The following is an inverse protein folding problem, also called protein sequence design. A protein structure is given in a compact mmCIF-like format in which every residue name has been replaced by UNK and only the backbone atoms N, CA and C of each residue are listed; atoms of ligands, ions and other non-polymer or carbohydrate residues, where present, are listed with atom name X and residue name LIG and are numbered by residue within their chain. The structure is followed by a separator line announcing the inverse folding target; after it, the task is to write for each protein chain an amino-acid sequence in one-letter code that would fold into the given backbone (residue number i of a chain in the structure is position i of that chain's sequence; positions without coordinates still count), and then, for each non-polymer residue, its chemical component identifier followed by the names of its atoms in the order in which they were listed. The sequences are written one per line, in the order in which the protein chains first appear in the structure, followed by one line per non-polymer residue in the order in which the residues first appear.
data_IF_744476478180
#
_entry.id   IF_744476478180
#
_cell.length_a   1.000
_cell.length_b   1.000
_cell.length_c   1.000
_cell.angle_alpha   90.00
_cell.angle_beta   90.00
_cell.angle_gamma   90.00
#
_symmetry.space_group_name_H-M   'P 1'
#
loop_
_entity.id
_entity.type
_entity.pdbx_description
1 polymer ?
#
# COMPACT_ATOMS: atom_id res chain seq x y z
N UNK A 1 -8.24 21.44 17.75
CA UNK A 1 -9.03 21.04 16.71
C UNK A 1 -9.74 20.33 17.72
N UNK A 2 -10.71 20.28 17.61
CA UNK A 2 -12.22 19.27 18.33
C UNK A 2 -11.82 17.71 17.83
N UNK A 3 -11.71 17.59 16.43
CA UNK A 3 -11.33 16.28 16.19
C UNK A 3 -10.19 15.40 16.99
N UNK A 4 -9.47 16.59 17.25
CA UNK A 4 -7.94 16.10 17.73
C UNK A 4 -8.01 15.73 19.33
N UNK A 5 -9.24 15.33 19.51
CA UNK A 5 -9.41 14.51 21.51
C UNK A 5 -8.89 13.55 20.93
N UNK A 6 -9.79 12.89 20.61
CA UNK A 6 -9.57 11.34 20.02
C UNK A 6 -8.44 10.98 19.88
N UNK A 7 -7.46 11.30 19.11
CA UNK A 7 -6.05 11.18 18.43
C UNK A 7 -4.75 10.48 19.71
N UNK A 8 -4.54 9.36 20.34
CA UNK A 8 -3.82 9.13 20.58
C UNK A 8 -2.27 9.70 20.39
N UNK A 9 -1.11 9.42 20.93
CA UNK A 9 -0.07 10.38 21.48
C UNK A 9 0.65 9.67 20.31
N UNK A 10 0.54 8.03 20.16
CA UNK A 10 0.96 7.21 19.18
C UNK A 10 0.78 7.67 17.53
N UNK A 11 -0.40 7.93 17.56
CA UNK A 11 -1.00 8.22 16.32
C UNK A 11 -0.50 9.39 15.66
N UNK A 12 -0.40 10.73 16.75
CA UNK A 12 -0.29 12.28 16.48
C UNK A 12 1.58 11.94 16.29
N UNK A 13 2.25 11.23 16.41
CA UNK A 13 3.77 10.99 16.41
C UNK A 13 3.96 10.09 15.43
N UNK A 14 3.28 9.63 14.85
CA UNK A 14 3.37 8.53 13.81
C UNK A 14 2.93 9.08 12.25
N UNK A 15 1.32 9.65 12.62
CA UNK A 15 0.62 10.75 11.15
C UNK A 15 0.50 11.97 10.89
N UNK A 16 0.76 12.38 12.41
CA UNK A 16 0.58 13.95 12.17
C UNK A 16 1.68 14.64 12.32
N UNK A 17 2.60 13.84 13.23
CA UNK A 17 3.58 15.44 13.28
C UNK A 17 4.88 15.14 12.53
N UNK A 18 4.95 14.29 11.66
CA UNK A 18 6.26 13.95 10.96
C UNK A 18 6.12 15.11 9.82
N UNK A 19 7.06 16.08 9.64
CA UNK A 19 7.11 17.13 8.22
C UNK A 19 7.37 16.47 6.96
N UNK A 20 8.23 15.40 6.76
CA UNK A 20 8.27 15.04 6.07
C UNK A 20 7.42 13.66 5.85
N UNK A 21 7.22 13.40 4.24
CA UNK A 21 6.61 11.81 3.37
C UNK A 21 7.28 10.88 3.04
N UNK A 22 8.47 11.48 2.74
CA UNK A 22 9.19 10.63 1.79
C UNK A 22 10.89 11.30 1.79
N UNK A 23 11.68 11.44 1.01
CA UNK A 23 12.59 12.14 0.06
C UNK A 23 12.27 13.55 -0.53
N UNK A 24 11.48 14.11 -0.39
CA UNK A 24 11.31 15.10 -0.73
C UNK A 24 12.01 16.25 -0.07
N UNK A 25 12.53 17.63 -0.60
CA UNK A 25 13.33 18.90 0.23
C UNK A 25 12.39 19.39 1.28
N UNK A 26 12.79 19.79 2.12
CA UNK A 26 12.45 19.74 3.46
C UNK A 26 11.91 21.60 3.54
N UNK A 27 10.56 21.50 3.32
CA UNK A 27 10.05 22.88 3.10
C UNK A 27 9.03 23.78 4.08
N UNK A 28 9.19 24.67 4.40
CA UNK A 28 7.92 25.45 5.09
C UNK A 28 6.74 25.42 4.83
N UNK A 29 5.51 24.21 5.22
CA UNK A 29 3.95 24.58 4.34
C UNK A 29 3.09 24.18 5.28
N UNK A 30 3.37 24.06 6.43
CA UNK A 30 2.02 23.51 7.69
C UNK A 30 1.33 24.66 7.77
N UNK A 31 1.42 25.66 7.84
CA UNK A 31 1.16 26.89 8.32
C UNK A 31 -0.20 27.16 7.01
N UNK A 32 0.47 27.54 5.77
CA UNK A 32 0.19 27.94 4.40
C UNK A 32 -0.93 27.16 4.18
N UNK A 33 -1.06 25.85 4.36
CA UNK A 33 -1.61 24.34 4.38
C UNK A 33 -3.07 24.81 5.21
N UNK A 34 -2.63 24.91 6.43
CA UNK A 34 -3.60 25.20 7.18
C UNK A 34 -4.51 26.46 7.68
N UNK A 35 -3.76 27.54 7.20
CA UNK A 35 -4.53 28.98 6.63
C UNK A 35 -5.39 28.75 5.08
N UNK A 36 -5.18 28.08 4.46
CA UNK A 36 -6.00 27.54 3.33
C UNK A 36 -7.06 27.03 3.81
N UNK A 37 -7.00 25.33 4.40
CA UNK A 37 -8.17 24.32 4.43
C UNK A 37 -8.82 24.38 5.61
N UNK A 38 -8.46 25.07 6.58
CA UNK A 38 -9.08 25.36 8.05
C UNK A 38 -10.49 25.77 7.87
N UNK A 39 -10.47 26.85 7.04
CA UNK A 39 -12.04 27.88 7.19
C UNK A 39 -12.81 27.03 6.80
N UNK A 40 -12.79 26.43 5.94
CA UNK A 40 -13.50 25.05 5.36
C UNK A 40 -14.71 24.68 6.31
N UNK A 41 -13.75 24.01 7.61
CA UNK A 41 -14.25 23.54 8.40
C UNK A 41 -14.71 24.40 9.80
N UNK A 42 -15.31 25.47 9.44
CA UNK A 42 -15.71 25.66 10.13
C UNK A 42 -17.35 26.05 10.28
N UNK A 43 -18.01 25.61 9.39
CA UNK A 43 -19.00 24.86 9.70
C UNK A 43 -19.40 23.86 10.55
N UNK A 44 -18.52 22.90 10.58
CA UNK A 44 -18.83 21.76 11.33
C UNK A 44 -18.09 21.83 12.80
N UNK A 45 -17.18 22.54 13.31
CA UNK A 45 -16.51 22.81 14.64
C UNK A 45 -17.24 22.72 15.45
N UNK A 46 -18.12 23.70 15.66
CA UNK A 46 -19.02 23.90 16.34
C UNK A 46 -20.43 22.88 16.74
N UNK A 47 -20.54 21.91 15.89
CA UNK A 47 -21.50 21.24 16.07
C UNK A 47 -21.58 19.75 16.50
N UNK A 48 -22.11 19.15 16.75
CA UNK A 48 -22.03 17.13 17.50
C UNK A 48 -20.74 16.90 16.23
N UNK A 49 -20.47 16.87 15.32
CA UNK A 49 -20.04 16.24 14.99
C UNK A 49 -18.57 17.02 14.71
N UNK A 50 -18.63 17.96 15.06
CA UNK A 50 -16.93 18.84 15.23
C UNK A 50 -15.59 17.67 15.46
N UNK A 51 -16.30 16.57 16.49
CA UNK A 51 -15.31 15.46 17.05
C UNK A 51 -14.99 14.14 16.18
N UNK A 52 -16.30 14.43 15.46
CA UNK A 52 -16.40 13.05 14.22
C UNK A 52 -15.50 12.85 13.31
N UNK A 53 -13.95 12.34 13.27
CA UNK A 53 -12.97 12.50 12.07
C UNK A 53 -13.70 11.80 11.10
N UNK A 54 -14.37 11.39 11.31
CA UNK A 54 -15.13 10.71 9.29
C UNK A 54 -15.68 11.88 8.74
N UNK A 55 -16.54 12.72 9.60
CA UNK A 55 -17.27 13.53 9.28
C UNK A 55 -16.36 14.45 8.79
N UNK A 56 -15.32 15.39 9.75
CA UNK A 56 -14.57 16.24 9.23
C UNK A 56 -13.97 15.64 7.78
N UNK A 57 -13.04 14.64 7.95
CA UNK A 57 -12.49 14.04 6.66
C UNK A 57 -13.19 13.53 5.52
N UNK A 58 -14.63 13.73 5.69
CA UNK A 58 -15.66 13.54 4.46
C UNK A 58 -15.57 15.07 3.64
N UNK A 59 -16.26 16.32 4.61
CA UNK A 59 -16.19 17.52 3.74
C UNK A 59 -14.28 17.93 3.05
N UNK A 60 -13.84 17.49 4.29
CA UNK A 60 -12.30 17.88 3.25
C UNK A 60 -12.04 17.68 2.11
N UNK A 61 -12.54 15.69 1.77
CA UNK A 61 -12.44 15.56 0.64
C UNK A 61 -13.18 15.60 -0.33
N UNK A 62 -14.56 16.01 -0.03
CA UNK A 62 -15.64 16.60 -1.01
C UNK A 62 -14.87 17.73 -1.60
N UNK A 63 -14.28 18.91 -0.77
CA UNK A 63 -13.99 20.25 -1.30
C UNK A 63 -12.56 19.97 -2.07
N UNK A 64 -11.93 18.76 -1.81
CA UNK A 64 -10.04 18.41 -2.29
C UNK A 64 -10.76 17.87 -3.66
N UNK A 65 -11.56 16.63 -3.74
CA UNK A 65 -12.32 16.26 -5.26
C UNK A 65 -13.03 17.05 -5.68
N UNK A 66 -13.54 18.19 -5.59
CA UNK A 66 -14.50 19.25 -6.14
C UNK A 66 -13.54 20.51 -6.71
N UNK A 67 -12.15 20.69 -6.63
CA UNK A 67 -10.96 20.86 -7.05
C UNK A 67 -10.37 20.20 -8.44
N UNK A 68 -9.94 21.02 -9.57
CA UNK A 68 -9.49 20.16 -10.69
C UNK A 68 -8.22 19.67 -10.29
N UNK A 69 -7.93 18.11 -10.73
CA UNK A 69 -6.76 17.69 -11.00
C UNK A 69 -6.55 16.85 -12.35
N UNK A 70 -4.78 17.33 -11.97
CA UNK A 70 -4.20 16.72 -13.30
C UNK A 70 -3.83 15.26 -12.83
N UNK A 71 -4.68 13.85 -13.55
CA UNK A 71 -4.01 12.75 -13.39
C UNK A 71 -2.63 12.65 -14.32
N UNK A 72 -1.74 11.69 -13.94
CA UNK A 72 -0.73 11.38 -15.24
C UNK A 72 -0.71 9.71 -14.69
N UNK A 73 -0.53 8.98 -15.75
CA UNK A 73 -0.03 7.64 -15.23
C UNK A 73 1.46 7.00 -15.21
N UNK A 74 2.08 8.33 -15.26
CA UNK A 74 3.68 8.28 -14.86
C UNK A 74 4.32 7.87 -13.66
N UNK A 75 4.92 6.99 -13.33
CA UNK A 75 5.31 7.13 -11.94
C UNK A 75 6.99 7.40 -12.54
N UNK A 76 7.37 8.81 -12.06
CA UNK A 76 8.76 9.23 -11.97
C UNK A 76 9.60 8.50 -10.96
N UNK A 77 10.92 8.19 -11.42
CA UNK A 77 12.10 7.70 -10.73
C UNK A 77 12.68 9.25 -9.77
N UNK A 78 12.67 9.34 -8.79
CA UNK A 78 13.19 10.70 -8.74
C UNK A 78 12.80 10.77 -6.42
N UNK A 79 13.14 12.15 -5.90
CA UNK A 79 12.45 12.65 -4.80
C UNK A 79 10.75 12.45 -5.10
N UNK A 80 10.38 12.55 -3.77
CA UNK A 80 8.48 13.14 -3.46
C UNK A 80 9.29 14.35 -3.97
N UNK A 81 7.42 14.78 -5.02
CA UNK A 81 7.43 16.24 -5.18
C UNK A 81 7.19 16.90 -4.04
N UNK A 82 6.54 16.64 -2.52
CA UNK A 82 6.60 17.49 -1.73
C UNK A 82 5.27 18.14 -1.35
N UNK A 83 5.58 19.40 -0.68
CA UNK A 83 4.17 19.88 -0.20
C UNK A 83 3.92 21.09 -1.08
N UNK A 84 4.54 20.58 -2.42
CA UNK A 84 3.39 22.09 -3.63
C UNK A 84 2.85 21.50 -4.38
N UNK A 85 2.50 19.64 -4.03
CA UNK A 85 1.48 19.05 -5.11
C UNK A 85 -0.04 19.62 -4.21
N UNK A 86 -0.01 20.48 -3.35
CA UNK A 86 -1.19 21.37 -2.87
C UNK A 86 -1.47 22.18 -3.54
N UNK A 87 -0.32 22.99 -4.22
CA UNK A 87 -0.44 23.97 -5.27
C UNK A 87 -1.17 23.14 -6.84
N UNK A 88 -0.10 22.15 -7.00
CA UNK A 88 -0.07 21.69 -8.48
C UNK A 88 -1.04 21.21 -9.11
N UNK A 89 -1.58 20.26 -7.64
CA UNK A 89 -2.67 19.57 -7.89
C UNK A 89 -2.85 18.24 -9.45
N UNK A 90 -1.73 18.03 -9.29
CA UNK A 90 -1.03 17.17 -10.44
C UNK A 90 -0.11 16.15 -9.78
N UNK A 91 -0.22 14.60 -10.24
CA UNK A 91 0.66 13.42 -10.52
C UNK A 91 -0.44 11.76 -11.08
N UNK A 92 0.83 11.12 -10.43
CA UNK A 92 -0.11 9.60 -9.95
C UNK A 92 -0.90 9.54 -8.71
N UNK A 93 -1.36 8.08 -8.82
CA UNK A 93 -2.14 7.93 -7.12
C UNK A 93 -1.18 8.11 -6.25
N UNK A 94 0.25 8.06 -6.50
CA UNK A 94 1.26 8.52 -5.25
C UNK A 94 1.11 10.04 -5.24
N UNK A 95 1.33 10.58 -5.70
CA UNK A 95 1.38 12.24 -5.35
C UNK A 95 -0.10 12.40 -4.96
N UNK A 96 -0.65 12.21 -5.64
CA UNK A 96 -2.17 12.76 -4.74
C UNK A 96 -2.41 11.62 -3.82
N UNK A 97 -2.15 11.01 -3.03
CA UNK A 97 -2.07 10.47 -1.83
C UNK A 97 -1.19 11.31 -1.15
N UNK A 98 -0.13 11.73 -1.48
CA UNK A 98 1.39 12.58 -0.53
C UNK A 98 -0.06 14.09 -0.11
N UNK A 99 -0.21 14.63 -1.63
CA UNK A 99 -1.06 15.50 -1.36
C UNK A 99 -2.22 15.47 -0.18
N UNK A 100 -2.79 14.38 -0.25
CA UNK A 100 -4.05 14.58 1.00
C UNK A 100 -3.58 14.59 2.36
N UNK A 101 -2.10 13.45 2.79
CA UNK A 101 -1.53 13.33 4.12
C UNK A 101 -0.69 14.75 4.11
N UNK A 102 -0.49 15.92 3.52
CA UNK A 102 0.02 17.35 3.84
C UNK A 102 -0.93 18.12 4.44
N UNK A 103 -2.11 17.71 3.50
CA UNK A 103 -3.85 18.66 4.12
C UNK A 103 -4.03 17.92 5.70
N UNK A 104 -4.13 16.53 5.36
CA UNK A 104 -4.45 15.66 6.88
C UNK A 104 -3.40 16.35 8.19
N UNK A 105 -2.07 16.60 7.63
CA UNK A 105 -0.98 16.63 8.71
C UNK A 105 -1.39 18.34 9.21
N UNK A 106 -1.53 18.93 8.78
CA UNK A 106 -1.73 20.54 8.51
C UNK A 106 -3.02 20.56 9.27
N UNK A 107 -4.10 20.22 9.42
CA UNK A 107 -5.62 19.83 10.08
C UNK A 107 -5.31 19.28 11.43
N UNK A 108 -4.46 17.97 11.39
CA UNK A 108 -4.56 17.16 12.51
C UNK A 108 -4.77 16.35 12.02
N UNK A 109 -5.63 15.27 11.36
CA UNK A 109 -5.93 14.49 10.71
C UNK A 109 -5.16 12.98 11.17
N UNK A 110 -5.88 11.85 11.93
CA UNK A 110 -4.44 11.11 12.31
C UNK A 110 -4.64 9.67 10.43
N UNK A 111 -4.29 10.35 9.79
CA UNK A 111 -4.14 9.68 8.41
C UNK A 111 -3.11 9.39 7.10
N UNK A 112 -2.62 8.62 6.45
CA UNK A 112 -1.28 8.57 5.81
C UNK A 112 -1.74 7.29 4.25
N UNK A 113 -0.58 6.78 4.06
CA UNK A 113 -0.61 6.35 2.78
C UNK A 113 -0.53 4.67 3.25
N UNK A 114 -2.25 4.20 2.84
CA UNK A 114 -1.72 2.29 2.42
C UNK A 114 -1.26 2.29 0.77
N UNK A 115 -0.70 0.93 0.69
CA UNK A 115 -0.13 0.69 -0.47
C UNK A 115 -0.26 -0.59 -1.06
N UNK A 116 -0.56 -1.31 -2.07
CA UNK A 116 0.34 -2.38 -3.00
C UNK A 116 1.34 -2.04 -3.40
N UNK A 117 2.28 -2.55 -3.50
CA UNK A 117 3.63 -2.93 -3.94
C UNK A 117 3.21 -3.45 -5.62
N UNK A 118 2.05 -4.00 -5.67
CA UNK A 118 1.78 -4.78 -6.78
C UNK A 118 0.03 -4.96 -6.98
N UNK A 119 -0.76 -4.34 -7.58
CA UNK A 119 -2.01 -4.75 -7.68
C UNK A 119 -2.50 -6.10 -8.70
N UNK A 120 -3.32 -6.66 -8.26
CA UNK A 120 -3.09 -7.98 -8.44
C UNK A 120 -4.24 -8.39 -9.95
N UNK A 121 -4.43 -6.83 -10.83
CA UNK A 121 -4.77 -7.28 -11.96
C UNK A 121 -4.73 -6.49 -12.87
N UNK A 122 -3.42 -5.37 -12.77
CA UNK A 122 -2.93 -4.29 -13.15
C UNK A 122 -1.53 -4.08 -13.01
N UNK A 123 -0.78 -5.16 -12.57
CA UNK A 123 0.82 -5.18 -12.40
C UNK A 123 1.58 -3.91 -12.29
N UNK A 124 0.77 -2.94 -11.94
CA UNK A 124 1.80 -2.09 -11.40
C UNK A 124 1.11 -1.64 -9.74
N UNK A 125 2.02 -1.02 -8.95
CA UNK A 125 1.82 -0.45 -7.84
C UNK A 125 0.36 0.46 -7.71
N UNK A 126 -0.10 0.80 -6.42
CA UNK A 126 -1.37 1.36 -6.17
C UNK A 126 -1.06 2.05 -4.56
N UNK A 127 -1.66 3.15 -4.45
CA UNK A 127 -1.52 3.94 -2.96
C UNK A 127 -2.79 4.81 -2.87
N UNK A 128 -3.11 4.95 -2.05
CA UNK A 128 -4.59 5.46 -1.20
C UNK A 128 -4.87 6.04 0.34
N UNK A 129 -5.35 6.92 0.29
CA UNK A 129 -5.25 7.65 1.85
C UNK A 129 -5.75 6.59 2.21
N UNK A 130 -5.41 6.44 3.69
CA UNK A 130 -6.35 6.04 4.80
C UNK A 130 -6.62 7.26 5.86
N UNK A 131 -7.78 7.20 7.30
CA UNK A 131 -8.23 7.45 7.61
C UNK A 131 -8.07 6.74 9.02
N UNK A 132 -7.57 6.70 10.65
CA UNK A 132 -8.26 6.29 11.33
C UNK A 132 -9.33 7.19 12.33
N UNK A 133 -10.27 6.28 12.93
CA UNK A 133 -11.44 7.29 13.61
C UNK A 133 -10.82 6.80 15.01
N UNK A 134 -12.20 7.82 15.48
CA UNK A 134 -11.80 7.38 17.27
C UNK A 134 -11.86 6.20 18.22
N UNK A 135 -11.45 5.16 17.35
CA UNK A 135 -11.72 3.84 17.63
C UNK A 135 -10.00 3.14 17.15
N UNK A 136 -9.72 4.05 16.28
CA UNK A 136 -8.76 3.65 15.57
C UNK A 136 -8.68 2.28 14.24
N UNK A 137 -10.30 2.66 13.76
CA UNK A 137 -11.06 1.88 12.80
C UNK A 137 -10.65 2.43 11.74
N UNK A 138 -9.77 2.06 10.35
CA UNK A 138 -9.60 2.00 9.18
C UNK A 138 -10.44 2.38 8.43
N UNK A 139 -10.44 3.52 7.66
CA UNK A 139 -11.29 4.10 6.71
C UNK A 139 -10.23 4.32 5.55
N UNK A 140 -10.85 3.88 4.72
CA UNK A 140 -10.02 4.70 3.37
C UNK A 140 -10.85 5.30 1.99
N UNK A 141 -9.80 6.21 1.65
CA UNK A 141 -10.44 7.20 0.32
C UNK A 141 -9.23 7.57 -0.44
N UNK A 142 -9.81 8.56 -1.40
CA UNK A 142 -8.27 8.72 -2.93
C UNK A 142 -9.74 10.15 -3.36
N UNK A 143 -8.67 10.86 -4.01
CA UNK A 143 -8.59 12.30 -4.96
C UNK A 143 -8.50 11.53 -6.26
N UNK A 144 -8.61 11.93 -7.25
CA UNK A 144 -8.82 11.61 -8.85
C UNK A 144 -9.32 10.42 -8.89
N UNK A 145 -10.11 9.50 -8.10
CA UNK A 145 -10.54 7.91 -8.67
C UNK A 145 -12.12 8.42 -7.78
N UNK A 146 -13.07 7.20 -8.18
CA UNK A 146 -14.06 7.23 -7.86
C UNK A 146 -14.95 7.44 -6.53
N UNK A 147 -13.88 6.80 -5.83
CA UNK A 147 -13.96 7.05 -4.06
C UNK A 147 -13.38 8.22 -3.19
N UNK A 148 -14.11 9.15 -3.66
CA UNK A 148 -14.10 10.44 -2.82
C UNK A 148 -14.92 10.12 -1.26
N UNK A 149 -15.51 9.03 -1.21
CA UNK A 149 -16.27 8.72 -0.09
C UNK A 149 -15.35 8.19 0.69
N UNK A 150 -15.50 8.24 2.16
CA UNK A 150 -14.92 7.91 3.36
C UNK A 150 -15.27 6.04 3.00
N UNK A 151 -14.92 4.92 3.05
CA UNK A 151 -15.56 3.94 2.91
C UNK A 151 -14.44 3.04 4.28
N UNK A 152 -14.95 2.19 4.59
CA UNK A 152 -14.30 0.77 5.59
C UNK A 152 -13.14 0.25 4.69
N UNK A 153 -11.55 -0.09 5.28
CA UNK A 153 -10.75 -0.90 4.71
C UNK A 153 -11.41 -2.02 4.40
N UNK A 154 -12.44 -2.82 4.95
CA UNK A 154 -12.76 -4.38 4.68
C UNK A 154 -13.71 -4.07 3.43
N UNK A 155 -13.98 -3.45 2.45
CA UNK A 155 -14.51 -2.58 1.22
C UNK A 155 -14.22 -2.76 0.17
N UNK A 156 -13.02 -2.18 0.62
CA UNK A 156 -11.59 -1.98 -1.08
C UNK A 156 -11.97 -3.48 -1.53
N UNK A 157 -11.92 -2.84 -2.73
CA UNK A 157 -12.45 -4.19 -4.13
C UNK A 157 -11.17 -4.41 -4.67
N UNK A 158 -10.13 -3.94 -4.79
CA UNK A 158 -9.28 -4.36 -6.10
C UNK A 158 -8.14 -5.39 -5.66
N UNK A 159 -7.55 -6.34 -5.93
CA UNK A 159 -7.17 -7.74 -5.90
C UNK A 159 -5.70 -7.21 -5.41
N UNK A 160 -5.05 -7.62 -4.07
CA UNK A 160 -4.47 -6.83 -3.44
C UNK A 160 -3.36 -7.54 -3.53
N UNK A 161 -3.42 -9.08 -3.19
CA UNK A 161 -2.48 -9.69 -2.08
C UNK A 161 -1.85 -9.31 -0.73
N UNK A 162 -1.40 -8.05 -0.98
CA UNK A 162 -0.65 -7.56 0.43
C UNK A 162 -0.96 -6.15 -0.05
N UNK A 163 -0.99 -5.48 1.17
CA UNK A 163 -1.57 -4.07 1.71
C UNK A 163 -0.25 -4.18 2.94
N UNK A 164 0.35 -2.84 2.60
CA UNK A 164 1.08 -2.34 3.04
C UNK A 164 0.71 -0.65 3.84
N UNK A 165 1.16 -0.03 5.30
CA UNK A 165 0.84 0.85 5.65
C UNK A 165 2.16 1.89 5.72
N UNK A 166 1.92 3.23 5.06
CA UNK A 166 3.70 3.44 5.63
C UNK A 166 3.90 4.08 6.59
N UNK A 167 4.89 3.75 7.69
CA UNK A 167 5.36 4.30 8.85
C UNK A 167 6.36 5.21 8.72
N UNK A 168 6.06 6.22 9.20
CA UNK A 168 7.52 7.38 9.76
C UNK A 168 8.31 6.31 10.57
N UNK A 169 7.83 5.80 11.71
CA UNK A 169 9.13 5.14 12.71
C UNK A 169 9.12 3.38 12.02
N UNK A 170 10.10 2.87 11.73
CA UNK A 170 11.06 1.95 11.62
C UNK A 170 10.13 0.65 12.90
N UNK A 171 9.69 -0.28 11.51
CA UNK A 171 8.84 -1.32 11.67
C UNK A 171 10.77 -1.94 12.28
N UNK A 172 11.00 -2.65 13.19
CA UNK A 172 11.62 -3.13 14.21
C UNK A 172 11.21 -4.66 13.68
N UNK A 173 10.17 -5.48 13.73
CA UNK A 173 9.77 -7.08 13.76
C UNK A 173 10.48 -6.85 11.94
N UNK A 174 9.93 -6.55 10.82
CA UNK A 174 10.80 -6.43 10.00
C UNK A 174 12.53 -6.62 9.47
N UNK A 175 12.78 -5.65 10.44
CA UNK A 175 13.92 -5.98 10.55
C UNK A 175 14.80 -6.67 11.05
N UNK A 176 14.09 -7.16 12.34
CA UNK A 176 14.69 -8.45 12.96
C UNK A 176 14.58 -9.87 12.27
N UNK A 177 13.48 -9.80 11.15
CA UNK A 177 13.09 -11.60 10.55
C UNK A 177 13.67 -11.11 9.39
N UNK A 178 14.17 -10.25 8.82
CA UNK A 178 15.41 -10.35 7.65
C UNK A 178 16.53 -9.94 8.37
N UNK A 179 16.88 -9.70 8.90
CA UNK A 179 18.33 -9.82 9.50
C UNK A 179 19.41 -8.93 8.41
N UNK A 180 18.90 -7.68 8.26
CA UNK A 180 19.22 -6.36 7.74
C UNK A 180 20.28 -7.62 6.75
N UNK A 181 20.22 -8.30 6.31
CA UNK A 181 21.35 -8.89 5.24
C UNK A 181 21.19 -7.97 3.48
N UNK A 182 21.52 -6.85 3.55
CA UNK A 182 21.43 -6.23 1.99
C UNK A 182 21.76 -7.10 0.74
N UNK A 183 22.48 -7.98 0.77
CA UNK A 183 22.60 -8.69 -0.20
C UNK A 183 21.65 -9.90 -0.38
N UNK A 184 20.71 -10.32 0.29
CA UNK A 184 19.59 -11.16 0.32
C UNK A 184 18.19 -10.53 0.66
N UNK A 185 18.45 -9.43 1.03
CA UNK A 185 17.16 -8.66 0.85
C UNK A 185 16.68 -7.70 0.03
N UNK A 186 15.51 -8.43 -1.08
CA UNK A 186 15.05 -7.26 -2.10
C UNK A 186 14.62 -5.76 -1.30
N UNK A 187 15.18 -5.04 -2.83
CA UNK A 187 15.30 -3.48 -2.22
C UNK A 187 14.04 -3.00 -1.75
N UNK A 188 12.90 -3.59 -2.59
CA UNK A 188 11.57 -3.04 -1.06
C UNK A 188 11.56 -3.08 -0.12
N UNK A 189 12.31 -4.05 0.73
CA UNK A 189 12.11 -4.36 2.25
C UNK A 189 13.17 -3.85 3.49
N UNK A 190 13.85 -3.15 2.55
CA UNK A 190 15.46 -2.76 2.68
C UNK A 190 15.03 -1.11 3.51
N UNK A 191 14.10 -0.27 3.21
CA UNK A 191 13.84 0.66 4.10
C UNK A 191 12.12 -0.05 4.99
N UNK A 192 12.59 -0.35 6.02
CA UNK A 192 11.38 -0.98 6.75
C UNK A 192 10.34 0.47 7.57
N UNK A 193 10.13 1.18 6.67
CA UNK A 193 8.66 2.36 7.32
C UNK A 193 7.65 1.80 6.63
N UNK A 194 7.37 0.55 6.98
CA UNK A 194 5.49 0.12 6.06
C UNK A 194 5.33 -1.12 7.59
N UNK A 195 4.04 -0.88 7.77
CA UNK A 195 3.34 -2.00 8.14
C UNK A 195 2.72 -2.94 7.24
N UNK A 196 2.87 -4.20 7.61
CA UNK A 196 1.74 -5.10 6.52
C UNK A 196 0.14 -4.55 7.71
N UNK A 197 -1.07 -4.44 6.62
CA UNK A 197 -2.47 -4.16 6.97
C UNK A 197 -3.17 -4.92 6.32
N UNK A 198 -2.87 -6.31 5.79
CA UNK A 198 -3.68 -6.69 4.74
C UNK A 198 -4.88 -7.51 5.31
N UNK A 199 -4.73 -7.81 6.77
CA UNK A 199 -5.84 -8.46 7.73
C UNK A 199 -7.14 -7.53 6.87
N UNK A 200 -6.87 -5.73 7.71
CA UNK A 200 -7.62 -5.39 7.67
C UNK A 200 -8.38 -4.89 6.58
N UNK A 201 -7.86 -5.19 4.98
CA UNK A 201 -8.73 -4.87 3.82
C UNK A 201 -9.29 -6.31 3.39
N UNK A 202 -8.35 -7.49 3.53
CA UNK A 202 -8.58 -8.64 2.77
C UNK A 202 -10.02 -9.45 3.74
N UNK A 203 -9.61 -9.02 5.07
CA UNK A 203 -11.35 -9.63 6.17
C UNK A 203 -11.27 -11.02 5.66
N UNK A 204 -12.09 -11.69 5.42
CA UNK A 204 -12.20 -12.61 4.52
C UNK A 204 -11.92 -13.90 3.93
N UNK A 205 -10.82 -12.77 2.93
CA UNK A 205 -10.19 -13.64 2.25
C UNK A 205 -9.03 -13.47 2.43
N UNK A 206 -8.35 -13.41 3.71
CA UNK A 206 -7.32 -13.31 4.12
C UNK A 206 -6.62 -14.84 4.79
N UNK A 207 -5.72 -14.91 4.09
CA UNK A 207 -5.18 -16.76 4.59
C UNK A 207 -3.65 -16.30 4.96
N UNK A 208 -3.32 -17.90 5.95
CA UNK A 208 -1.90 -17.93 6.12
C UNK A 208 -1.93 -18.98 4.75
N UNK A 209 -0.72 -18.22 4.23
CA UNK A 209 -0.31 -19.19 3.09
C UNK A 209 0.89 -20.50 3.66
N UNK A 210 0.67 -21.58 3.80
CA UNK A 210 1.13 -22.73 3.96
C UNK A 210 1.84 -23.56 2.40
N UNK A 211 2.86 -23.80 2.64
CA UNK A 211 3.49 -24.63 1.13
C UNK A 211 4.53 -25.51 1.35
N UNK A 212 4.23 -26.78 1.45
CA UNK A 212 4.95 -28.06 1.40
C UNK A 212 6.12 -27.88 0.38
N UNK A 213 7.25 -28.74 1.05
CA UNK A 213 8.49 -28.47 0.15
C UNK A 213 8.68 -29.59 -1.38
N UNK A 214 7.50 -30.44 -1.21
CA UNK A 214 7.21 -31.07 -2.14
C UNK A 214 6.83 -30.48 -3.48
N UNK A 215 5.99 -29.44 -3.33
CA UNK A 215 5.57 -28.49 -4.31
C UNK A 215 5.94 -27.40 -4.59
N UNK A 216 7.86 -27.84 -4.18
CA UNK A 216 8.07 -26.88 -4.64
C UNK A 216 9.57 -26.92 -5.80
N UNK A 217 9.82 -26.23 -6.67
CA UNK A 217 11.34 -26.69 -7.93
C UNK A 217 12.76 -26.70 -7.47
N UNK A 218 12.56 -26.39 -6.19
CA UNK A 218 14.10 -26.07 -5.43
C UNK A 218 13.68 -25.94 -4.18
N UNK A 219 14.22 -26.55 -3.53
CA UNK A 219 13.76 -27.02 -1.81
C UNK A 219 15.42 -25.59 -1.15
N UNK A 220 14.42 -24.65 -0.26
CA UNK A 220 15.23 -23.81 0.40
C UNK A 220 15.67 -24.69 1.36
N UNK A 221 17.01 -23.93 1.87
CA UNK A 221 17.58 -24.18 3.10
C UNK A 221 17.03 -23.74 4.63
N UNK A 222 17.12 -24.93 5.44
CA UNK A 222 16.25 -24.74 6.49
C UNK A 222 16.12 -23.40 7.49
N UNK A 223 14.99 -22.48 7.70
CA UNK A 223 15.70 -21.18 8.36
C UNK A 223 15.57 -19.51 7.12
N UNK A 224 15.76 -20.49 5.40
CA UNK A 224 15.94 -19.14 4.90
C UNK A 224 14.77 -19.09 5.01
N UNK A 225 15.14 -17.43 4.72
CA UNK A 225 13.71 -16.14 4.19
C UNK A 225 13.41 -16.44 2.84
N UNK A 226 11.91 -16.73 2.68
CA UNK A 226 11.06 -17.03 1.26
C UNK A 226 10.25 -16.22 1.12
N UNK A 227 10.67 -15.48 -0.29
CA UNK A 227 9.56 -14.03 -0.60
C UNK A 227 8.43 -14.55 -1.88
N UNK A 228 7.39 -14.16 -0.91
CA UNK A 228 6.05 -13.87 -2.08
C UNK A 228 5.88 -13.34 -3.20
N UNK A 229 5.88 -13.72 -4.37
CA UNK A 229 6.05 -12.75 -5.43
C UNK A 229 4.91 -12.60 -6.63
N UNK A 230 4.80 -11.21 -6.62
CA UNK A 230 3.48 -10.46 -7.74
C UNK A 230 4.32 -10.00 -8.76
N UNK A 231 3.76 -10.65 -10.01
CA UNK A 231 3.96 -10.10 -11.52
C UNK A 231 3.47 -8.70 -11.39
N UNK A 232 4.86 -8.11 -11.72
CA UNK A 232 4.78 -6.65 -12.15
C UNK A 232 5.30 -6.18 -13.39
N UNK A 233 4.88 -5.29 -14.09
CA UNK A 233 5.28 -5.34 -15.80
C UNK A 233 5.70 -5.93 -16.27
N UNK A 234 7.58 -6.31 -15.83
CA UNK A 234 8.47 -6.40 -16.93
C UNK A 234 8.99 -7.71 -15.80
N UNK A 235 8.66 -7.77 -14.62
CA UNK A 235 9.42 -9.01 -13.54
C UNK A 235 8.23 -9.76 -12.36
N UNK A 236 8.80 -10.28 -11.95
CA UNK A 236 8.29 -10.74 -10.55
C UNK A 236 8.77 -9.86 -9.25
N UNK A 237 7.98 -9.17 -8.61
CA UNK A 237 8.20 -8.26 -7.22
C UNK A 237 7.91 -9.11 -5.99
N UNK A 238 8.78 -9.22 -5.51
CA UNK A 238 8.86 -9.64 -3.60
C UNK A 238 7.94 -8.75 -3.01
N UNK A 239 6.26 -9.50 -2.90
CA UNK A 239 5.35 -8.30 -1.80
C UNK A 239 5.12 -9.00 -0.34
N UNK A 240 5.99 -10.42 -0.17
CA UNK A 240 5.48 -10.23 0.77
C UNK A 240 6.87 -11.48 1.14
N UNK A 241 7.25 -11.93 2.37
CA UNK A 241 8.50 -13.11 3.11
C UNK A 241 7.69 -13.83 4.09
N UNK A 242 7.99 -14.90 4.43
CA UNK A 242 8.05 -16.24 5.11
C UNK A 242 9.42 -16.78 5.80
N UNK A 243 9.41 -18.12 6.16
CA UNK A 243 10.30 -18.56 6.97
C UNK A 243 10.11 -19.92 5.45
N UNK A 244 11.14 -20.41 5.48
CA UNK A 244 11.23 -22.25 5.25
C UNK A 244 11.74 -23.01 6.41
N UNK A 245 11.03 -23.38 7.39
CA UNK A 245 10.49 -24.44 8.40
C UNK A 245 10.56 -25.62 8.22
N UNK A 246 11.13 -26.93 8.78
CA UNK A 246 10.18 -28.24 9.08
C UNK A 246 9.50 -28.28 7.69
N UNK A 247 10.39 -28.53 6.78
CA UNK A 247 9.79 -28.56 5.09
C UNK A 247 8.93 -27.99 4.85
N UNK A 248 8.28 -26.84 5.32
CA UNK A 248 7.13 -25.44 5.40
C UNK A 248 7.56 -24.34 5.09
N UNK A 249 6.73 -23.93 3.91
CA UNK A 249 6.49 -22.32 3.71
C UNK A 249 5.51 -21.51 4.45
N UNK A 250 5.92 -20.28 5.72
CA UNK A 250 4.56 -20.01 5.79
C UNK A 250 4.84 -18.80 5.84
N UNK A 251 3.73 -17.91 5.63
CA UNK A 251 3.68 -16.36 4.88
C UNK A 251 2.41 -16.33 5.33
N UNK A 252 2.09 -15.02 6.22
CA UNK A 252 0.82 -14.14 6.88
C UNK A 252 0.00 -13.56 5.94
N UNK A 253 -0.87 -13.11 5.96
CA UNK A 253 -2.20 -12.44 5.63
C UNK A 253 -2.22 -12.13 4.47
N UNK A 254 -2.13 -12.89 3.47
CA UNK A 254 -2.57 -13.10 2.28
C UNK A 254 -4.11 -12.77 0.93
N UNK A 255 -4.14 -12.26 0.62
CA UNK A 255 -5.66 -12.16 0.04
C UNK A 255 -5.09 -13.27 -0.65
N UNK A 256 -6.32 -13.78 -1.16
CA UNK A 256 -7.06 -14.68 -2.31
C UNK A 256 -6.77 -13.37 -3.82
N UNK A 257 -7.36 -15.07 -4.18
CA UNK A 257 -7.83 -14.09 -5.63
C UNK A 257 -6.30 -13.48 -6.60
N UNK A 258 -5.41 -13.84 -6.15
CA UNK A 258 -4.11 -13.48 -6.97
C UNK A 258 -3.36 -14.20 -7.21
N UNK A 259 -2.06 -14.32 -8.43
CA UNK A 259 -1.13 -15.51 -8.66
C UNK A 259 0.11 -14.80 -8.15
N UNK A 260 0.79 -16.14 -7.87
CA UNK A 260 1.33 -15.75 -6.94
C UNK A 260 2.97 -16.77 -7.58
N UNK A 261 4.29 -16.43 -7.03
CA UNK A 261 5.43 -16.97 -7.11
C UNK A 261 6.29 -16.98 -6.17
N UNK A 262 7.36 -18.41 -6.14
CA UNK A 262 8.25 -18.13 -4.73
C UNK A 262 9.44 -17.93 -5.20
N UNK A 263 10.13 -17.27 -4.34
CA UNK A 263 11.68 -17.10 -4.76
C UNK A 263 12.03 -17.12 -3.48
N UNK A 264 13.30 -17.12 -3.36
CA UNK A 264 14.64 -16.63 -2.04
C UNK A 264 15.00 -15.63 -2.95
N UNK A 265 16.36 -15.27 -2.52
CA UNK A 265 17.25 -14.00 -2.91
C UNK A 265 18.60 -14.40 -1.90
N UNK A 266 19.12 -14.04 -3.39
CA UNK A 266 20.65 -15.01 -3.35
C UNK A 266 21.23 -13.19 -4.19
N UNK A 267 22.59 -13.34 -3.83
CA UNK A 267 23.53 -11.64 -3.91
C UNK A 267 22.59 -10.76 -5.19
N UNK A 268 21.22 -10.24 -4.33
CA UNK A 268 20.37 -9.30 -4.92
C UNK A 268 19.13 -10.17 -5.82
N UNK A 269 19.92 -11.15 -6.38
CA UNK A 269 18.76 -11.92 -7.36
C UNK A 269 17.89 -12.64 -6.95
N UNK A 270 16.56 -12.79 -7.67
CA UNK A 270 15.64 -14.02 -6.77
C UNK A 270 15.86 -15.10 -7.86
N UNK A 271 15.94 -16.22 -7.33
CA UNK A 271 15.91 -17.55 -7.64
C UNK A 271 14.55 -18.28 -7.41
N UNK A 272 13.51 -18.13 -8.37
CA UNK A 272 12.39 -18.89 -8.38
C UNK A 272 12.29 -20.38 -7.94
N UNK A 273 11.97 -20.39 -6.80
CA UNK A 273 11.45 -21.97 -5.99
C UNK A 273 10.30 -22.42 -6.39
N UNK A 274 9.42 -22.00 -7.23
CA UNK A 274 7.73 -22.71 -7.51
C UNK A 274 7.36 -22.11 -8.81
N UNK A 275 6.84 -23.46 -9.26
CA UNK A 275 5.89 -22.60 -10.01
C UNK A 275 4.79 -21.47 -10.08
N UNK A 276 4.28 -20.68 -10.68
CA UNK A 276 3.08 -19.56 -10.55
C UNK A 276 2.32 -21.03 -9.60
N UNK A 277 1.07 -20.05 -8.92
CA UNK A 277 0.26 -20.37 -8.19
C UNK A 277 -0.68 -19.43 -8.33
N UNK A 278 -2.18 -20.20 -8.19
CA UNK A 278 -3.12 -19.20 -7.68
C UNK A 278 -3.33 -19.46 -6.44
N UNK A 279 -4.12 -18.59 -5.19
CA UNK A 279 -4.46 -18.67 -3.82
C UNK A 279 -5.55 -18.26 -3.95
N UNK A 280 -6.80 -19.18 -4.29
CA UNK A 280 -8.23 -19.26 -3.81
C UNK A 280 -8.90 -18.11 -3.73
N UNK A 281 -9.59 -17.73 -3.80
CA UNK A 281 -10.26 -16.33 -2.95
C UNK A 281 -11.02 -16.58 -1.55
N UNK A 282 -11.76 -17.79 -1.13
CA UNK A 282 -12.51 -18.09 -0.02
C UNK A 282 -11.81 -19.39 0.42
N UNK A 283 -11.34 -20.12 0.16
CA UNK A 283 -11.21 -21.62 0.51
C UNK A 283 -9.51 -21.23 0.77
N UNK A 284 -8.63 -20.38 0.34
CA UNK A 284 -7.49 -20.22 0.16
C UNK A 284 -6.61 -21.84 -0.06
N UNK A 285 -6.81 -22.92 -0.97
CA UNK A 285 -6.55 -23.49 -1.37
C UNK A 285 -5.29 -23.05 -2.66
N UNK A 286 -4.38 -24.08 -2.53
CA UNK A 286 -3.13 -23.96 -3.50
C UNK A 286 -3.01 -24.20 -4.67
N UNK A 287 -3.71 -23.70 -5.88
CA UNK A 287 -3.53 -24.28 -7.56
C UNK A 287 -1.88 -23.94 -8.47
N UNK A 288 -1.43 -24.91 -8.72
CA UNK A 288 -0.14 -24.73 -9.30
C UNK A 288 -0.47 -24.60 -10.94
N UNK A 289 0.13 -23.57 -11.77
CA UNK A 289 0.24 -24.00 -13.20
C UNK A 289 1.35 -24.48 -13.51
N UNK A 290 0.83 -25.81 -14.01
CA UNK A 290 1.98 -26.73 -14.82
C UNK A 290 1.94 -26.07 -16.16
N UNK A 291 3.35 -26.48 -17.12
CA UNK A 291 3.21 -25.98 -18.12
C UNK A 291 2.27 -27.51 -19.06
N UNK A 292 1.63 -27.13 -19.49
CA UNK A 292 0.58 -28.40 -20.53
C UNK A 292 1.77 -29.15 -21.77
N UNK A 293 3.02 -28.50 -22.00
CA UNK A 293 3.96 -29.51 -23.23
C UNK A 293 3.42 -28.81 -24.38
N UNK A 294 2.05 -28.39 -24.67
CA UNK A 294 1.29 -27.35 -25.76
C UNK A 294 2.27 -26.20 -26.30
N UNK A 295 2.67 -25.59 -27.30
CA UNK A 295 3.27 -24.42 -27.46
C UNK A 295 2.14 -24.09 -28.25
N UNK A 296 1.96 -22.87 -27.78
CA UNK A 296 0.72 -21.64 -28.79
C UNK A 296 1.86 -20.64 -28.57
N UNK A 297 1.15 -19.90 -29.48
CA UNK A 297 2.13 -18.98 -30.55
C UNK A 297 1.07 -17.84 -30.30
N UNK A 298 1.53 -16.55 -29.53
CA UNK A 298 0.58 -15.69 -28.95
C UNK A 298 0.87 -14.26 -29.34
N UNK A 299 0.08 -13.61 -30.34
CA UNK A 299 0.39 -12.22 -31.25
C UNK A 299 -0.16 -11.43 -30.26
N UNK A 300 0.62 -10.30 -29.89
CA UNK A 300 0.65 -9.36 -28.63
C UNK A 300 0.30 -8.27 -29.91
N UNK A 301 -1.37 -7.73 -29.79
CA UNK A 301 -1.30 -6.60 -30.70
C UNK A 301 -1.47 -5.70 -30.07
N UNK A 302 -0.68 -4.43 -29.49
CA UNK A 302 -0.85 -3.28 -29.00
C UNK A 302 -1.57 -2.04 -29.42
N UNK A 303 -2.68 -2.30 -28.98
CA UNK A 303 -3.78 -0.88 -30.03
C UNK A 303 -3.08 0.31 -29.22
N UNK A 304 -2.23 0.68 -29.87
CA UNK A 304 -2.43 2.40 -29.47
C UNK A 304 -3.14 3.28 -29.70
N UNK A 305 -3.91 3.41 -28.66
CA UNK A 305 -5.25 4.79 -28.90
C UNK A 305 -4.66 5.85 -29.29
N UNK A 306 -5.21 6.00 -31.24
CA UNK A 306 -4.91 7.54 -31.39
C UNK A 306 -5.50 8.36 -30.56
N UNK A 307 -5.30 9.52 -29.68
CA UNK A 307 -5.80 10.11 -28.53
C UNK A 307 -6.51 11.31 -30.05
N UNK A 308 -7.22 11.81 -30.02
CA UNK A 308 -8.08 12.31 -31.20
C UNK A 308 -7.67 14.51 -30.23
#
# INVERSE_FOLDING_TARGET
QPWGKYVTFENFLEYILPYRIGNEELMEWREEIYKRYNPMLDSIRNTPYGSDIRAVTQILMDSLSNAPIFFTGIFPDGPNVGPNLVRWRAGNCRELTDLVIYVFRALGLPGGCDKMLVRGDKNVPHYWNFILDENDSTYFTSIGQNSKNLEKAETYWDPKGKVYRETFSLNRNIQQDLKFDMLNVPKNFRKPLMRDVTAIYANKINHLLRISADSLTVKPQDGETVYLCMSSQMHWLPVAYGRFEHDTIRINNVEGSVIFKLAVCRNQKPLFISLPFLLEKYSGNIRFFRPSGKKHSITLLQKFKESP
#
